data_IF_139217718390
#
_entry.id   IF_139217718390
#
_cell.length_a   1.000
_cell.length_b   1.000
_cell.length_c   1.000
_cell.angle_alpha   90.00
_cell.angle_beta   90.00
_cell.angle_gamma   90.00
#
_symmetry.space_group_name_H-M   'P 1'
#
loop_
_entity.id
_entity.type
_entity.pdbx_description
1 polymer ?
#
# COMPACT_ATOMS: atom_id res chain seq x y z
N UNK A 1 -58.94 -18.48 7.79
CA UNK A 1 -58.22 -18.87 6.77
C UNK A 1 -56.98 -17.51 6.07
N UNK A 2 -55.67 -17.59 6.63
CA UNK A 2 -54.93 -16.61 6.75
C UNK A 2 -54.68 -15.41 6.15
N UNK A 3 -54.48 -14.21 5.68
CA UNK A 3 -54.17 -13.24 5.13
C UNK A 3 -52.72 -12.91 5.29
N UNK A 4 -52.08 -13.88 4.76
CA UNK A 4 -50.29 -13.35 4.62
C UNK A 4 -49.75 -13.47 3.93
N UNK A 5 -49.96 -12.95 2.43
CA UNK A 5 -48.98 -12.92 1.82
C UNK A 5 -47.66 -12.00 1.65
N UNK A 6 -46.30 -12.81 2.63
CA UNK A 6 -45.41 -11.55 2.89
C UNK A 6 -44.22 -11.32 1.86
N UNK A 7 -43.70 -9.77 2.32
CA UNK A 7 -43.25 -9.16 1.39
C UNK A 7 -42.27 -9.93 0.29
N UNK A 8 -42.34 -9.19 -0.97
CA UNK A 8 -41.25 -9.56 -2.13
C UNK A 8 -40.26 -8.66 -1.72
N UNK A 9 -39.49 -8.44 -0.78
CA UNK A 9 -38.50 -7.09 -0.67
C UNK A 9 -37.14 -8.45 -1.36
N UNK A 10 -36.23 -7.30 -2.23
CA UNK A 10 -35.05 -7.25 -2.60
C UNK A 10 -34.66 -8.77 -3.07
N UNK A 11 -34.44 -9.28 -4.20
CA UNK A 11 -33.35 -10.15 -5.08
C UNK A 11 -31.93 -9.64 -4.56
N UNK A 12 -31.08 -9.88 -3.92
CA UNK A 12 -30.07 -10.16 -3.76
C UNK A 12 -28.93 -9.64 -4.83
N UNK A 13 -28.29 -8.19 -4.26
CA UNK A 13 -27.23 -7.67 -4.50
C UNK A 13 -25.86 -8.27 -3.74
N UNK A 14 -25.83 -9.81 -4.20
CA UNK A 14 -24.77 -10.14 -3.53
C UNK A 14 -23.16 -9.37 -3.71
N UNK A 15 -23.17 -8.61 -3.00
CA UNK A 15 -21.80 -8.21 -3.76
C UNK A 15 -20.77 -9.35 -3.19
N UNK A 16 -19.99 -9.95 -3.84
CA UNK A 16 -19.29 -10.85 -3.88
C UNK A 16 -18.22 -9.72 -3.25
N UNK A 17 -17.70 -10.84 -2.10
CA UNK A 17 -16.49 -10.19 -1.84
C UNK A 17 -15.34 -10.61 -3.37
N UNK A 18 -14.66 -9.92 -4.08
CA UNK A 18 -14.06 -10.47 -5.26
C UNK A 18 -12.54 -10.60 -3.60
N UNK A 19 -12.56 -11.71 -3.10
CA UNK A 19 -11.45 -11.90 -2.97
C UNK A 19 -10.19 -12.55 -3.95
N UNK A 20 -9.72 -11.00 -4.37
CA UNK A 20 -8.52 -11.17 -5.70
C UNK A 20 -7.29 -12.00 -5.23
N UNK A 21 -7.72 -13.20 -4.24
CA UNK A 21 -6.50 -13.96 -4.46
C UNK A 21 -6.10 -15.06 -6.12
N UNK A 22 -5.26 -14.33 -6.60
CA UNK A 22 -4.94 -14.70 -7.72
C UNK A 22 -3.49 -15.54 -7.45
N UNK A 23 -4.14 -16.76 -8.32
CA UNK A 23 -2.95 -17.98 -8.69
C UNK A 23 -2.88 -18.43 -9.62
N UNK A 24 -1.62 -17.89 -10.14
CA UNK A 24 -0.91 -18.09 -12.13
C UNK A 24 -0.07 -19.67 -11.89
N UNK A 25 -0.50 -20.27 -12.85
CA UNK A 25 0.39 -21.89 -13.36
C UNK A 25 0.88 -21.30 -14.16
N UNK A 26 2.10 -21.55 -14.30
CA UNK A 26 2.94 -21.67 -15.68
C UNK A 26 4.48 -22.50 -15.89
N UNK A 27 5.26 -22.35 -16.76
CA UNK A 27 6.18 -23.41 -16.81
C UNK A 27 7.05 -23.09 -15.86
N UNK A 28 7.14 -22.01 -15.08
CA UNK A 28 8.14 -21.96 -13.25
C UNK A 28 6.86 -22.46 -12.38
N UNK A 29 6.27 -23.57 -12.42
CA UNK A 29 5.42 -23.89 -11.29
C UNK A 29 3.78 -23.07 -11.06
N UNK A 30 3.94 -23.42 -9.89
CA UNK A 30 2.43 -21.97 -9.02
C UNK A 30 2.67 -21.60 -8.41
N UNK A 31 2.32 -20.14 -8.39
CA UNK A 31 2.46 -18.45 -8.01
C UNK A 31 1.36 -18.39 -7.16
N UNK A 32 1.16 -17.81 -5.99
CA UNK A 32 0.25 -17.86 -5.37
C UNK A 32 0.38 -16.26 -4.96
N UNK A 33 -0.56 -15.42 -5.33
CA UNK A 33 -0.52 -13.68 -5.24
C UNK A 33 -1.13 -13.83 -4.32
N UNK A 34 -0.32 -13.68 -2.81
CA UNK A 34 -1.32 -13.02 -1.45
C UNK A 34 -1.66 -11.79 -1.53
N UNK A 35 -1.26 -11.02 -2.36
CA UNK A 35 -1.47 -9.63 -2.09
C UNK A 35 -0.48 -8.79 -1.36
N UNK A 36 0.56 -9.96 -0.76
CA UNK A 36 1.72 -9.00 0.08
C UNK A 36 3.05 -8.44 -0.91
N UNK A 37 3.03 -8.91 -2.24
CA UNK A 37 3.87 -8.24 -2.78
C UNK A 37 3.95 -6.98 -3.02
N UNK A 38 3.05 -6.56 -3.68
CA UNK A 38 1.77 -4.90 -3.69
C UNK A 38 2.44 -4.29 -2.97
N UNK A 39 2.16 -4.75 -1.80
CA UNK A 39 2.49 -3.55 -0.46
C UNK A 39 3.58 -3.61 0.26
N UNK A 40 4.44 -4.54 -0.23
CA UNK A 40 6.11 -4.42 0.10
C UNK A 40 6.34 -3.51 -0.66
N UNK A 41 6.52 -4.13 -2.27
CA UNK A 41 6.40 -2.49 -3.51
C UNK A 41 6.56 -0.81 -3.05
N UNK A 42 5.15 -1.02 -2.89
CA UNK A 42 4.51 0.33 -2.57
C UNK A 42 5.71 0.63 -1.43
N UNK A 43 6.02 0.19 -0.26
CA UNK A 43 6.42 0.31 1.10
C UNK A 43 8.13 0.99 0.84
N UNK A 44 8.62 0.13 -0.06
CA UNK A 44 9.80 0.44 -0.29
C UNK A 44 10.04 1.74 -1.28
N UNK A 45 8.68 1.84 -2.27
CA UNK A 45 8.96 2.81 -3.24
C UNK A 45 8.80 4.54 -2.59
N UNK A 46 7.78 4.34 -1.32
CA UNK A 46 7.82 5.26 -0.25
C UNK A 46 8.71 5.70 0.40
N UNK A 47 9.50 4.43 0.82
CA UNK A 47 10.66 4.72 1.63
C UNK A 47 11.73 5.34 0.79
N UNK A 48 11.92 4.60 -0.44
CA UNK A 48 12.75 5.31 -1.11
C UNK A 48 12.58 6.87 -1.48
N UNK A 49 11.42 7.11 -1.87
CA UNK A 49 11.36 8.65 -1.95
C UNK A 49 11.32 9.78 -0.82
N UNK A 50 11.05 8.80 0.63
CA UNK A 50 11.44 9.95 1.37
C UNK A 50 13.29 10.20 2.02
N UNK A 51 13.34 9.14 1.94
CA UNK A 51 15.35 9.09 2.13
C UNK A 51 15.55 9.80 1.07
N UNK A 52 15.46 9.80 -0.45
CA UNK A 52 16.00 10.72 -1.51
C UNK A 52 15.35 12.57 -0.88
N UNK A 53 14.34 12.73 -0.05
CA UNK A 53 13.65 14.21 0.39
C UNK A 53 15.05 14.43 1.32
N UNK A 54 14.71 13.36 2.34
CA UNK A 54 15.63 13.72 3.14
C UNK A 54 17.22 13.96 3.03
N UNK A 55 17.80 13.49 1.97
CA UNK A 55 19.13 13.17 1.51
C UNK A 55 18.99 15.11 1.12
N UNK A 56 18.25 15.18 0.12
CA UNK A 56 18.39 16.57 -0.80
C UNK A 56 18.10 17.90 0.69
N UNK A 57 17.23 17.99 1.35
CA UNK A 57 17.18 18.75 2.33
C UNK A 57 18.94 19.00 3.21
N UNK A 58 18.99 17.53 3.75
CA UNK A 58 20.56 17.25 3.66
C UNK A 58 21.88 18.28 3.32
N UNK A 59 21.75 17.98 1.71
CA UNK A 59 23.04 18.27 1.21
C UNK A 59 22.55 20.05 0.84
N UNK A 60 21.46 20.69 0.64
CA UNK A 60 20.73 22.11 0.45
C UNK A 60 20.31 22.55 2.00
N UNK A 61 21.10 22.07 2.76
CA UNK A 61 20.78 22.81 4.18
C UNK A 61 20.95 24.24 4.11
N UNK A 62 22.21 24.98 3.54
CA UNK A 62 21.85 26.30 3.50
C UNK A 62 20.48 26.78 2.46
N UNK A 63 20.18 25.83 1.90
CA UNK A 63 18.76 27.04 1.28
C UNK A 63 17.73 26.69 2.20
N UNK A 64 17.34 25.45 2.79
CA UNK A 64 16.56 25.42 3.83
C UNK A 64 16.70 25.55 5.58
N UNK A 65 18.10 26.49 5.76
CA UNK A 65 18.25 27.04 6.97
C UNK A 65 18.37 25.57 7.87
N UNK A 66 18.13 25.58 9.29
CA UNK A 66 18.28 25.15 10.45
C UNK A 66 17.54 23.58 9.96
N UNK A 67 16.53 23.28 9.63
CA UNK A 67 15.76 22.81 8.95
C UNK A 67 16.45 21.67 8.42
N UNK A 68 17.37 22.05 8.03
CA UNK A 68 18.30 20.96 6.50
C UNK A 68 19.21 20.40 7.39
N UNK A 69 19.70 20.86 8.86
CA UNK A 69 20.60 20.34 9.38
C UNK A 69 20.34 19.13 10.24
N UNK A 70 19.18 19.40 10.64
CA UNK A 70 18.40 18.56 11.33
C UNK A 70 17.89 17.23 10.28
N UNK A 71 17.44 17.43 9.24
CA UNK A 71 17.53 16.33 8.25
C UNK A 71 18.61 15.52 8.14
N UNK A 72 19.91 16.02 8.09
CA UNK A 72 20.84 15.22 8.21
C UNK A 72 20.92 14.19 8.98
N UNK A 73 20.74 14.45 10.55
CA UNK A 73 20.73 13.54 11.56
C UNK A 73 19.85 12.49 11.46
N UNK A 74 18.30 12.86 10.60
CA UNK A 74 17.58 12.06 10.24
C UNK A 74 17.01 11.25 9.38
N UNK A 75 17.75 11.44 8.09
CA UNK A 75 18.53 10.93 6.85
C UNK A 75 19.57 9.79 7.00
N UNK A 76 20.43 10.07 8.04
CA UNK A 76 21.34 8.84 8.63
C UNK A 76 20.48 7.64 9.71
N UNK A 77 19.90 8.38 10.82
CA UNK A 77 19.14 7.49 11.31
C UNK A 77 18.00 6.40 10.26
N UNK A 78 17.66 6.90 9.39
CA UNK A 78 16.26 5.86 8.75
C UNK A 78 16.63 5.41 7.57
N UNK A 79 17.54 5.74 7.00
CA UNK A 79 18.32 5.61 5.75
C UNK A 79 20.06 5.78 5.33
N UNK A 80 20.54 5.42 6.34
CA UNK A 80 21.76 5.38 6.14
C UNK A 80 22.56 3.97 6.64
#
# INVERSE_FOLDING_TARGET
>A
MLVATAALGTLIILDAPSLAQGFRIGPGGVEIDDGRGYREERDERRYRRMCRELRDRCENRDIYGEEGQGNCRRYRRMCG
#
